data_IF_532634093632
#
_entry.id   IF_532634093632
#
_cell.length_a   1.000
_cell.length_b   1.000
_cell.length_c   1.000
_cell.angle_alpha   90.00
_cell.angle_beta   90.00
_cell.angle_gamma   90.00
#
_symmetry.space_group_name_H-M   'P 1'
#
loop_
_entity.id
_entity.type
_entity.pdbx_description
1 polymer ?
#
# COMPACT_ATOMS: atom_id res chain seq x y z
N UNK A 1 0.22 23.36 13.35
CA UNK A 1 0.41 22.94 11.69
C UNK A 1 1.25 21.60 11.89
N UNK A 2 0.44 20.61 11.75
CA UNK A 2 0.38 19.21 10.85
C UNK A 2 1.41 18.83 10.33
N UNK A 3 2.80 18.46 10.44
CA UNK A 3 4.01 18.22 9.64
C UNK A 3 3.40 17.30 8.44
N UNK A 4 3.79 17.65 7.02
CA UNK A 4 3.59 16.62 6.44
C UNK A 4 4.69 16.13 5.63
N UNK A 5 4.38 14.76 4.75
CA UNK A 5 5.57 14.04 4.38
C UNK A 5 4.55 13.27 2.72
N UNK A 6 5.58 13.23 1.85
CA UNK A 6 5.54 12.73 0.47
C UNK A 6 5.66 11.41 0.50
N UNK A 7 5.36 10.48 -0.14
CA UNK A 7 5.78 8.95 -0.32
C UNK A 7 4.58 8.74 -1.75
N UNK A 8 5.93 7.99 -2.80
CA UNK A 8 5.49 7.71 -3.74
C UNK A 8 5.54 6.15 -3.96
N UNK A 9 4.24 5.28 -4.01
CA UNK A 9 4.08 3.76 -4.38
C UNK A 9 4.22 3.44 -5.90
N UNK A 10 4.95 2.57 -6.03
CA UNK A 10 4.88 1.92 -7.57
C UNK A 10 4.14 0.95 -7.15
N UNK A 11 3.13 1.30 -7.99
CA UNK A 11 1.49 -0.15 -7.47
C UNK A 11 2.32 -1.62 -8.28
N UNK A 12 2.53 -1.03 -9.62
CA UNK A 12 3.35 -2.46 -10.88
C UNK A 12 4.30 -3.11 -9.67
N UNK A 13 5.08 -2.50 -8.83
CA UNK A 13 5.73 -3.26 -8.07
C UNK A 13 5.29 -3.92 -6.93
N UNK A 14 4.54 -3.38 -6.28
CA UNK A 14 3.64 -3.96 -4.50
C UNK A 14 2.57 -5.16 -5.34
N UNK A 15 2.22 -5.29 -6.39
CA UNK A 15 0.92 -5.91 -7.12
C UNK A 15 1.75 -7.25 -7.46
N UNK A 16 1.37 -8.28 -7.17
CA UNK A 16 2.21 -9.30 -7.92
C UNK A 16 1.67 -9.63 -9.50
N UNK A 17 2.71 -9.44 -10.09
CA UNK A 17 3.02 -9.79 -11.77
C UNK A 17 2.64 -11.52 -11.78
N UNK A 18 1.82 -12.07 -13.30
CA UNK A 18 1.56 -10.90 -13.89
C UNK A 18 0.14 -10.07 -15.10
N UNK A 19 -0.81 -9.38 -13.83
CA UNK A 19 -1.27 -8.61 -14.22
C UNK A 19 -2.03 -7.47 -13.14
N UNK A 20 -0.70 -6.26 -13.53
CA UNK A 20 -1.20 -5.33 -13.09
C UNK A 20 -3.10 -4.91 -13.30
N UNK A 21 -3.40 -5.06 -12.26
CA UNK A 21 -5.08 -4.52 -12.63
C UNK A 21 -5.38 -3.31 -12.46
N UNK A 22 -6.10 -2.70 -13.14
CA UNK A 22 -6.18 -1.30 -12.66
C UNK A 22 -7.35 -1.07 -11.87
N UNK A 23 -8.66 -2.01 -11.61
CA UNK A 23 -9.99 -2.55 -10.41
C UNK A 23 -8.83 -2.62 -9.02
N UNK A 24 -7.13 -3.91 -9.15
CA UNK A 24 -6.56 -3.65 -7.83
C UNK A 24 -6.62 -2.56 -7.62
N UNK A 25 -5.60 -1.70 -8.52
CA UNK A 25 -4.83 -0.36 -7.59
C UNK A 25 -5.88 0.29 -7.73
N UNK A 26 -7.20 0.72 -8.54
CA UNK A 26 -8.25 1.37 -7.79
C UNK A 26 -8.60 1.19 -6.26
N UNK A 27 -7.95 -0.17 -6.00
CA UNK A 27 -8.99 -0.49 -4.61
C UNK A 27 -8.16 -0.27 -3.72
N UNK A 28 -6.61 -0.25 -3.89
CA UNK A 28 -5.52 0.22 -3.19
C UNK A 28 -5.98 1.51 -3.02
N UNK A 29 -5.47 1.92 -3.91
CA UNK A 29 -5.85 3.43 -3.96
C UNK A 29 -6.88 4.07 -2.84
N UNK A 30 -7.93 3.49 -3.05
CA UNK A 30 -9.28 3.66 -1.50
C UNK A 30 -9.07 3.52 -0.53
N UNK A 31 -8.34 2.22 -0.04
CA UNK A 31 -7.97 1.41 0.53
C UNK A 31 -7.02 2.43 1.97
N UNK A 32 -5.91 3.09 0.50
CA UNK A 32 -5.10 3.80 1.68
C UNK A 32 -5.63 5.28 2.21
N UNK A 33 -6.89 5.96 1.22
CA UNK A 33 -7.43 7.08 1.95
C UNK A 33 -7.54 6.30 3.20
N UNK A 34 -7.65 5.46 3.86
CA UNK A 34 -8.64 5.14 5.26
C UNK A 34 -7.41 4.97 6.25
N UNK A 35 -6.27 4.96 5.47
CA UNK A 35 -4.76 4.78 6.89
C UNK A 35 -5.02 5.53 7.50
N UNK A 36 -4.53 5.44 8.79
CA UNK A 36 -4.73 6.33 9.76
C UNK A 36 -3.23 7.12 9.35
N UNK A 37 -3.53 8.63 9.91
CA UNK A 37 -2.38 9.54 9.32
C UNK A 37 -1.66 9.45 8.24
N UNK A 38 -2.88 8.93 7.15
CA UNK A 38 -2.72 9.62 5.68
C UNK A 38 -3.32 10.62 5.51
N UNK A 39 -3.09 11.89 4.97
CA UNK A 39 -3.74 13.09 4.49
C UNK A 39 -4.17 13.42 3.14
N UNK A 40 -3.73 12.83 2.30
CA UNK A 40 -4.61 12.79 0.66
C UNK A 40 -3.37 11.74 0.17
N UNK A 41 -4.45 11.02 -0.59
CA UNK A 41 -3.73 9.79 -1.55
C UNK A 41 -4.38 10.07 -3.06
N UNK A 42 -3.59 10.78 -4.25
CA UNK A 42 -3.35 10.93 -5.57
C UNK A 42 -2.89 9.20 -5.97
N UNK A 43 -4.18 8.64 -6.98
CA UNK A 43 -4.00 7.41 -7.37
C UNK A 43 -3.66 7.90 -9.47
N UNK A 44 -2.60 7.97 -9.53
CA UNK A 44 -2.22 7.36 -11.39
C UNK A 44 -2.32 6.14 -11.80
N UNK A 45 -3.48 5.40 -11.24
CA UNK A 45 -3.51 3.68 -11.82
C UNK A 45 -3.29 3.40 -13.13
N UNK A 46 -3.60 4.30 -13.89
CA UNK A 46 -2.83 3.85 -15.25
C UNK A 46 -1.05 3.71 -15.71
N UNK A 47 -0.75 4.73 -14.59
CA UNK A 47 1.05 5.19 -14.30
C UNK A 47 1.63 4.10 -13.67
N UNK A 48 0.95 3.25 -12.76
CA UNK A 48 1.02 2.44 -11.94
C UNK A 48 1.82 2.92 -10.71
N UNK A 49 1.51 4.19 -10.42
CA UNK A 49 1.70 4.91 -8.86
C UNK A 49 0.76 5.71 -8.12
N UNK A 50 0.92 5.72 -7.43
CA UNK A 50 0.48 6.35 -5.84
C UNK A 50 0.90 7.38 -5.00
N UNK A 51 0.65 8.41 -5.10
CA UNK A 51 1.39 9.31 -3.79
C UNK A 51 0.59 9.77 -2.81
N UNK A 52 1.31 9.61 -1.96
CA UNK A 52 0.54 9.58 -0.57
C UNK A 52 1.13 10.74 0.62
N UNK A 53 0.24 11.75 1.05
CA UNK A 53 0.86 12.36 1.93
C UNK A 53 -0.04 12.12 3.16
N UNK A 54 0.87 12.03 4.56
CA UNK A 54 0.55 11.87 5.58
C UNK A 54 1.53 12.61 6.21
N UNK A 55 0.66 12.45 7.68
CA UNK A 55 1.59 13.33 9.04
C UNK A 55 2.49 12.32 9.37
N UNK A 56 3.74 12.49 9.82
CA UNK A 56 5.07 11.87 9.90
C UNK A 56 4.87 11.22 11.48
N UNK A 57 4.26 12.12 12.13
CA UNK A 57 3.97 12.24 13.96
C UNK A 57 2.84 10.93 13.90
N UNK A 58 1.73 10.75 13.02
CA UNK A 58 0.96 9.54 13.51
C UNK A 58 1.22 8.30 12.55
N UNK A 59 2.24 8.30 11.74
CA UNK A 59 2.61 7.55 10.63
C UNK A 59 3.69 7.55 10.28
N UNK A 60 4.98 6.67 10.31
CA UNK A 60 6.42 6.68 9.99
C UNK A 60 6.09 6.48 8.41
N UNK A 61 7.50 6.25 7.67
CA UNK A 61 7.14 6.00 6.17
C UNK A 61 7.34 4.31 5.52
N UNK A 62 7.88 4.03 7.02
CA UNK A 62 8.32 2.62 6.88
C UNK A 62 6.86 1.64 7.30
N UNK A 63 6.26 2.18 8.73
CA UNK A 63 4.79 1.58 8.54
C UNK A 63 4.45 1.90 7.55
N UNK A 64 3.97 3.08 7.30
CA UNK A 64 3.09 3.14 5.66
C UNK A 64 3.42 2.55 5.02
N UNK A 65 4.73 2.21 4.14
CA UNK A 65 4.62 1.04 3.59
C UNK A 65 4.41 -0.02 3.13
N UNK A 66 4.36 -0.25 4.69
CA UNK A 66 4.23 -1.56 5.38
C UNK A 66 2.70 -2.29 5.21
N UNK A 67 1.93 -0.94 5.64
CA UNK A 67 0.47 -0.52 5.25
C UNK A 67 -0.21 -1.14 3.92
N UNK A 68 0.70 -0.18 3.06
CA UNK A 68 0.15 -0.56 1.49
C UNK A 68 0.35 -1.53 0.86
N UNK A 69 1.39 -2.10 1.48
CA UNK A 69 1.69 -3.54 0.85
C UNK A 69 0.98 -4.86 1.28
N UNK A 70 0.47 -4.66 2.61
CA UNK A 70 -0.57 -5.88 3.00
C UNK A 70 -1.88 -5.59 2.40
N UNK A 71 -2.42 -4.53 2.07
CA UNK A 71 -3.45 -3.62 1.59
C UNK A 71 -3.23 -4.39 0.07
N UNK A 72 -2.24 -4.26 -0.47
CA UNK A 72 -2.11 -4.70 -2.10
C UNK A 72 -2.26 -6.31 -1.89
N UNK A 73 -1.60 -6.88 -0.92
CA UNK A 73 -1.48 -8.49 -0.81
C UNK A 73 -2.96 -8.88 -0.55
N UNK A 74 -3.40 -8.35 0.29
CA UNK A 74 -4.94 -8.86 0.85
C UNK A 74 -6.05 -8.35 -0.26
N UNK A 75 -5.66 -6.99 -1.50
CA UNK A 75 -6.78 -6.61 -2.38
C UNK A 75 -6.92 -7.93 -3.25
N UNK A 76 -5.32 -8.39 -3.43
CA UNK A 76 -4.65 -9.42 -4.55
C UNK A 76 -5.47 -10.89 -4.39
N UNK A 77 -6.12 -11.13 -2.84
CA UNK A 77 -6.76 -12.40 -2.50
C UNK A 77 -4.90 -13.27 -2.08
N UNK A 78 -3.81 -12.61 -2.28
CA UNK A 78 -2.25 -12.78 -1.87
C UNK A 78 -1.85 -13.61 -0.71
N UNK A 79 -3.02 -12.93 0.41
CA UNK A 79 -2.94 -13.58 1.86
C UNK A 79 -3.10 -14.39 1.74
N UNK A 80 -4.44 -15.38 1.37
CA UNK A 80 -5.00 -16.22 1.51
C UNK A 80 -4.45 -17.80 0.91
N UNK A 81 -2.89 -17.25 0.37
CA UNK A 81 -1.78 -18.77 0.14
C UNK A 81 -0.60 -18.48 0.69
N UNK A 82 -0.79 -17.24 1.45
CA UNK A 82 0.60 -16.99 2.38
C UNK A 82 0.61 -17.54 3.32
N UNK A 83 0.44 -18.81 3.83
CA UNK A 83 1.24 -19.45 4.61
C UNK A 83 2.41 -18.71 5.14
N UNK A 84 2.44 -18.62 5.64
CA UNK A 84 3.91 -17.78 6.52
C UNK A 84 4.00 -19.10 7.49
N UNK A 85 4.97 -19.74 6.50
CA UNK A 85 5.49 -21.00 6.57
C UNK A 85 7.04 -20.48 7.42
N UNK A 86 6.77 -19.42 8.67
CA UNK A 86 7.73 -19.45 10.08
C UNK A 86 8.48 -21.25 10.11
N UNK A 87 9.40 -21.33 9.12
CA UNK A 87 10.19 -22.28 9.07
C UNK A 87 11.25 -22.13 9.81
N UNK A 88 10.77 -22.27 11.06
CA UNK A 88 12.12 -22.27 12.55
C UNK A 88 11.15 -21.88 13.60
N UNK A 89 10.89 -23.07 14.54
CA UNK A 89 10.88 -23.14 15.61
C UNK A 89 10.63 -24.48 15.89
N UNK A 90 11.37 -25.42 16.20
CA UNK A 90 12.15 -26.48 16.88
C UNK A 90 13.38 -26.82 16.02
#
# INVERSE_FOLDING_TARGET
MTPTARETFQLQALLPAPYYCLGCASRVCDAVRGVAGVTEAHCAAEEGALDVTYDPLAIDAEELAARVRELALSITGAVGHAVFRLTGLD
#
